data_IF_439257918450
#
_entry.id   IF_439257918450
#
_cell.length_a   1.000
_cell.length_b   1.000
_cell.length_c   1.000
_cell.angle_alpha   90.00
_cell.angle_beta   90.00
_cell.angle_gamma   90.00
#
_symmetry.space_group_name_H-M   'P 1'
#
loop_
_entity.id
_entity.type
_entity.pdbx_description
1 polymer ?
#
# COMPACT_ATOMS: atom_id res chain seq x y z
N UNK A 1 -183.06 42.59 19.18
CA UNK A 1 -184.00 43.06 20.34
C UNK A 1 -183.79 42.41 21.60
N UNK A 2 -183.64 42.50 22.79
CA UNK A 2 -184.10 41.74 23.86
C UNK A 2 -182.92 40.50 24.47
N UNK A 3 -182.58 40.26 25.37
CA UNK A 3 -182.17 40.82 26.91
C UNK A 3 -182.43 39.66 27.96
N UNK A 4 -182.02 39.44 28.88
CA UNK A 4 -182.53 38.86 30.38
C UNK A 4 -182.14 37.44 30.64
N UNK A 5 -181.33 37.32 31.71
CA UNK A 5 -181.97 37.38 32.94
C UNK A 5 -180.85 35.77 33.96
N UNK A 6 -181.25 36.50 35.24
CA UNK A 6 -180.53 35.61 36.31
C UNK A 6 -181.36 35.03 37.08
N UNK A 7 -180.62 33.56 38.05
CA UNK A 7 -181.09 33.36 39.34
C UNK A 7 -180.19 32.45 39.71
N UNK A 8 -180.08 32.55 41.18
CA UNK A 8 -179.10 31.85 41.78
C UNK A 8 -179.75 31.12 43.85
N UNK A 9 -178.85 29.87 44.07
CA UNK A 9 -179.34 29.30 45.28
C UNK A 9 -178.18 28.54 46.14
N UNK A 10 -178.54 28.07 47.38
CA UNK A 10 -177.04 27.96 48.35
C UNK A 10 -177.88 26.87 49.28
N UNK A 11 -176.76 25.50 50.30
CA UNK A 11 -175.72 25.57 50.19
C UNK A 11 -175.42 24.40 51.59
N UNK A 12 -174.54 23.52 52.21
CA UNK A 12 -174.47 22.71 53.04
C UNK A 12 -172.83 22.00 53.26
N UNK A 13 -172.39 21.59 54.24
CA UNK A 13 -170.64 21.03 54.21
C UNK A 13 -170.62 20.22 55.41
N UNK A 14 -169.85 19.35 55.07
CA UNK A 14 -169.09 18.20 56.35
C UNK A 14 -168.28 17.57 55.36
N UNK A 15 -167.72 16.37 55.93
CA UNK A 15 -165.94 16.77 56.83
C UNK A 15 -164.82 15.38 56.23
N UNK A 16 -163.75 15.37 56.59
CA UNK A 16 -162.86 14.25 56.34
C UNK A 16 -161.44 14.22 57.69
N UNK A 17 -160.89 13.01 57.25
CA UNK A 17 -159.89 12.92 58.29
C UNK A 17 -158.09 13.11 57.22
N UNK A 18 -157.18 13.02 57.35
CA UNK A 18 -155.35 13.42 57.03
C UNK A 18 -154.56 12.47 57.26
N UNK A 19 -153.11 12.56 56.60
CA UNK A 19 -152.48 11.76 56.65
C UNK A 19 -150.97 12.13 56.29
N UNK A 20 -150.01 11.88 56.70
CA UNK A 20 -148.59 12.45 56.09
C UNK A 20 -147.93 10.76 55.59
N UNK A 21 -146.87 11.02 54.62
CA UNK A 21 -146.30 10.27 54.07
C UNK A 21 -144.78 10.53 54.34
N UNK A 22 -143.47 9.39 54.88
CA UNK A 22 -142.40 9.10 54.46
C UNK A 22 -142.03 8.28 53.75
N UNK A 23 -140.55 9.20 53.53
CA UNK A 23 -139.61 8.06 52.40
C UNK A 23 -138.08 7.23 53.00
N UNK A 24 -137.76 5.74 53.05
CA UNK A 24 -136.46 5.07 53.54
C UNK A 24 -136.20 4.46 52.97
N UNK A 25 -134.64 4.75 52.13
CA UNK A 25 -133.24 4.08 51.84
C UNK A 25 -132.75 2.24 52.34
N UNK A 26 -132.56 1.68 51.79
CA UNK A 26 -132.88 0.34 52.06
C UNK A 26 -131.39 0.01 50.75
N UNK A 27 -130.38 -1.15 51.02
CA UNK A 27 -129.70 -1.49 49.99
C UNK A 27 -129.62 -3.06 49.71
N UNK A 28 -129.55 -3.10 48.29
CA UNK A 28 -129.78 -5.03 48.24
C UNK A 28 -128.49 -5.16 47.68
N UNK A 29 -128.16 -6.53 47.61
CA UNK A 29 -126.90 -6.98 46.89
C UNK A 29 -127.22 -7.57 45.63
N UNK A 30 -126.23 -7.34 44.68
CA UNK A 30 -126.21 -7.91 43.72
C UNK A 30 -124.90 -8.38 42.70
N UNK A 31 -124.61 -9.96 42.37
CA UNK A 31 -123.48 -10.30 42.14
C UNK A 31 -123.09 -9.70 40.61
N UNK A 32 -121.73 -9.47 40.72
CA UNK A 32 -121.05 -9.17 39.76
C UNK A 32 -119.70 -10.19 39.15
N UNK A 33 -119.55 -10.37 37.98
CA UNK A 33 -117.88 -11.10 37.56
C UNK A 33 -116.64 -9.57 37.09
N UNK A 34 -115.80 -10.29 37.54
CA UNK A 34 -114.32 -9.50 37.53
C UNK A 34 -113.27 -10.56 37.14
N UNK A 35 -112.58 -10.16 35.91
CA UNK A 35 -111.39 -10.87 35.20
C UNK A 35 -110.18 -10.42 35.66
N UNK A 36 -109.36 -11.43 36.21
CA UNK A 36 -108.07 -11.49 36.16
C UNK A 36 -106.70 -12.21 35.65
N UNK A 37 -105.75 -11.60 35.26
CA UNK A 37 -104.60 -12.36 34.46
C UNK A 37 -103.98 -13.29 35.32
N UNK A 38 -103.82 -14.14 34.33
CA UNK A 38 -102.55 -15.57 35.32
C UNK A 38 -101.57 -15.56 33.94
N UNK A 39 -100.37 -16.09 34.13
CA UNK A 39 -99.19 -16.03 33.61
C UNK A 39 -97.92 -17.14 33.87
N UNK A 40 -98.24 -18.53 32.89
CA UNK A 40 -97.82 -19.48 32.43
C UNK A 40 -96.86 -19.83 32.00
N UNK A 41 -95.60 -20.16 32.08
CA UNK A 41 -94.57 -20.59 31.11
C UNK A 41 -93.96 -21.61 30.23
N UNK A 42 -94.33 -21.68 29.33
CA UNK A 42 -94.84 -22.95 28.51
C UNK A 42 -92.74 -23.02 27.38
N UNK A 43 -92.65 -24.46 27.89
CA UNK A 43 -91.12 -24.93 27.02
C UNK A 43 -91.46 -24.90 25.68
N UNK A 44 -91.02 -23.89 24.77
CA UNK A 44 -91.16 -24.12 23.14
C UNK A 44 -89.68 -24.83 22.48
N UNK A 45 -89.96 -25.51 21.65
CA UNK A 45 -88.82 -25.89 21.08
C UNK A 45 -88.21 -25.14 20.04
N UNK A 46 -86.86 -24.77 19.64
CA UNK A 46 -86.49 -23.73 18.84
C UNK A 46 -85.23 -24.50 18.49
N UNK A 47 -84.97 -24.46 17.24
CA UNK A 47 -83.78 -24.79 16.18
C UNK A 47 -82.99 -23.55 16.02
N UNK A 48 -81.71 -23.49 16.51
CA UNK A 48 -81.08 -22.51 16.40
C UNK A 48 -79.56 -23.17 15.75
N UNK A 49 -79.03 -22.52 14.89
CA UNK A 49 -78.01 -23.01 13.96
C UNK A 49 -76.66 -22.03 14.45
N UNK A 50 -75.92 -23.30 14.92
CA UNK A 50 -74.40 -22.48 15.14
C UNK A 50 -74.17 -23.06 14.47
N UNK A 51 -72.72 -21.53 13.85
CA UNK A 51 -71.58 -22.09 12.67
C UNK A 51 -70.17 -22.38 13.82
N UNK A 52 -69.51 -23.13 13.71
CA UNK A 52 -68.27 -23.97 14.19
C UNK A 52 -67.11 -23.72 12.80
N UNK A 53 -65.83 -23.24 13.98
CA UNK A 53 -64.62 -23.34 12.75
C UNK A 53 -64.39 -25.03 12.83
N UNK A 54 -64.50 -26.07 11.54
CA UNK A 54 -63.73 -26.81 11.39
C UNK A 54 -62.31 -26.54 10.57
N UNK A 55 -61.37 -27.27 10.50
CA UNK A 55 -59.72 -27.29 10.07
C UNK A 55 -59.74 -28.45 9.44
N UNK A 56 -59.15 -27.85 8.28
CA UNK A 56 -58.53 -29.22 6.71
C UNK A 56 -57.67 -28.91 6.36
N UNK A 57 -56.83 -30.07 5.97
CA UNK A 57 -55.43 -29.95 5.72
C UNK A 57 -55.26 -30.19 4.19
N UNK A 58 -55.24 -29.51 3.17
CA UNK A 58 -55.32 -29.18 1.88
C UNK A 58 -53.74 -29.62 1.17
N UNK A 59 -53.10 -30.70 1.01
CA UNK A 59 -51.79 -31.09 0.12
C UNK A 59 -51.76 -30.48 -1.65
N UNK A 60 -50.90 -29.63 -1.62
CA UNK A 60 -50.84 -28.49 -2.53
C UNK A 60 -49.33 -28.49 -2.67
N UNK A 61 -49.17 -28.55 -4.26
CA UNK A 61 -48.04 -28.82 -5.05
C UNK A 61 -47.59 -27.27 -5.67
N UNK A 62 -46.30 -26.60 -5.29
CA UNK A 62 -45.63 -25.53 -5.74
C UNK A 62 -44.09 -26.16 -6.52
N UNK A 63 -43.82 -24.91 -7.33
CA UNK A 63 -42.78 -25.36 -8.51
C UNK A 63 -41.52 -24.79 -7.75
N UNK A 64 -40.55 -25.37 -7.16
CA UNK A 64 -39.41 -24.73 -6.32
C UNK A 64 -38.07 -24.48 -7.20
N UNK A 65 -37.75 -23.22 -7.97
CA UNK A 65 -36.25 -23.36 -8.24
C UNK A 65 -34.91 -23.66 -7.27
N UNK A 66 -34.39 -24.67 -7.82
CA UNK A 66 -33.12 -24.72 -6.53
C UNK A 66 -32.01 -24.34 -7.60
N UNK A 67 -30.83 -23.77 -7.11
CA UNK A 67 -29.76 -23.20 -8.08
C UNK A 67 -28.66 -24.45 -7.96
N UNK A 68 -28.45 -24.90 -8.89
CA UNK A 68 -27.43 -26.01 -9.24
C UNK A 68 -26.23 -25.47 -9.63
N UNK A 69 -25.16 -25.87 -8.90
CA UNK A 69 -24.00 -25.64 -9.71
C UNK A 69 -23.02 -26.47 -10.03
N UNK A 70 -22.71 -26.59 -11.70
CA UNK A 70 -22.18 -27.00 -12.34
C UNK A 70 -20.70 -27.11 -12.41
N UNK A 71 -19.40 -27.75 -11.89
CA UNK A 71 -18.36 -26.82 -12.09
C UNK A 71 -17.52 -27.99 -12.78
N UNK A 72 -17.30 -27.52 -14.19
CA UNK A 72 -16.38 -27.94 -15.22
C UNK A 72 -14.64 -27.32 -15.08
N UNK A 73 -13.77 -28.32 -15.04
CA UNK A 73 -12.29 -27.75 -15.97
C UNK A 73 -12.12 -27.88 -16.92
N UNK A 74 -11.91 -26.71 -17.59
CA UNK A 74 -11.57 -26.61 -18.98
C UNK A 74 -10.11 -26.04 -19.01
N UNK A 75 -9.24 -25.95 -20.12
CA UNK A 75 -8.35 -26.11 -20.02
C UNK A 75 -8.07 -24.87 -21.00
N UNK A 76 -7.05 -24.21 -20.97
CA UNK A 76 -6.91 -22.74 -22.05
C UNK A 76 -5.06 -22.88 -22.08
N UNK A 77 -4.60 -22.75 -23.31
CA UNK A 77 -3.23 -22.61 -23.64
C UNK A 77 -2.79 -21.19 -23.31
N UNK A 78 -1.55 -21.41 -22.27
CA UNK A 78 -0.94 -19.93 -22.18
C UNK A 78 0.72 -19.72 -22.46
N UNK A 79 1.29 -19.31 -23.14
CA UNK A 79 2.73 -19.23 -23.14
C UNK A 79 3.31 -18.38 -22.08
N UNK A 80 4.03 -19.44 -21.81
CA UNK A 80 4.75 -18.86 -20.81
C UNK A 80 6.59 -19.21 -21.03
N UNK A 81 7.16 -17.53 -21.01
CA UNK A 81 8.56 -17.53 -21.29
C UNK A 81 9.17 -18.07 -20.29
N UNK A 82 10.22 -19.31 -20.07
CA UNK A 82 10.74 -19.96 -19.15
C UNK A 82 12.60 -19.30 -19.74
N UNK A 83 12.96 -18.86 -18.16
CA UNK A 83 14.56 -19.34 -18.81
C UNK A 83 15.38 -20.46 -19.04
N UNK A 84 16.08 -20.71 -20.34
CA UNK A 84 16.88 -21.81 -20.80
C UNK A 84 18.09 -21.42 -20.59
N UNK A 85 19.35 -21.94 -20.05
CA UNK A 85 20.44 -22.12 -19.36
C UNK A 85 21.17 -23.10 -20.23
N UNK A 86 21.67 -22.10 -21.23
CA UNK A 86 22.01 -23.03 -22.50
C UNK A 86 23.72 -22.72 -22.11
N UNK A 87 24.15 -23.74 -23.00
CA UNK A 87 26.16 -23.13 -22.90
C UNK A 87 26.63 -23.15 -24.29
N UNK A 88 26.80 -22.05 -23.95
CA UNK A 88 27.51 -21.33 -25.58
C UNK A 88 28.87 -21.18 -25.63
N UNK A 89 29.53 -22.01 -26.82
CA UNK A 89 31.55 -21.77 -26.86
C UNK A 89 31.62 -20.32 -27.91
N UNK A 90 32.34 -19.74 -26.96
CA UNK A 90 33.07 -18.55 -27.74
C UNK A 90 34.26 -18.68 -27.36
N UNK A 91 35.03 -17.87 -28.66
CA UNK A 91 36.09 -17.78 -29.34
C UNK A 91 36.81 -16.15 -28.46
N UNK A 92 37.94 -15.77 -27.98
CA UNK A 92 38.49 -15.23 -27.36
C UNK A 92 40.10 -15.15 -28.17
N UNK A 93 39.69 -13.48 -28.63
CA UNK A 93 41.52 -13.24 -28.75
C UNK A 93 41.85 -12.94 -27.79
N UNK A 94 43.41 -13.42 -27.73
CA UNK A 94 44.08 -12.81 -26.66
C UNK A 94 45.82 -12.75 -26.60
N UNK A 95 45.81 -11.10 -26.83
CA UNK A 95 47.14 -10.99 -26.79
C UNK A 95 48.65 -11.70 -25.98
N UNK A 96 49.42 -12.47 -26.02
CA UNK A 96 50.11 -12.83 -25.30
C UNK A 96 51.72 -12.65 -25.54
N UNK A 97 52.04 -11.69 -24.90
CA UNK A 97 53.85 -11.59 -24.88
C UNK A 97 54.68 -12.36 -24.77
N UNK A 98 55.41 -13.00 -25.43
CA UNK A 98 56.40 -14.28 -25.26
C UNK A 98 57.38 -13.38 -25.52
N UNK A 99 58.45 -13.84 -24.27
CA UNK A 99 59.52 -13.48 -24.30
C UNK A 99 60.59 -14.59 -25.24
N UNK A 100 61.12 -13.93 -25.80
CA UNK A 100 62.24 -14.84 -27.25
C UNK A 100 63.44 -14.19 -26.86
N UNK A 101 64.34 -15.57 -26.16
CA UNK A 101 65.87 -15.00 -26.04
C UNK A 101 66.34 -15.08 -27.30
N UNK A 102 67.28 -13.93 -27.91
CA UNK A 102 68.08 -14.46 -29.16
C UNK A 102 70.08 -14.40 -28.58
N UNK A 103 70.52 -14.62 -29.19
CA UNK A 103 71.95 -14.69 -29.09
C UNK A 103 72.61 -13.36 -30.32
N UNK A 104 72.80 -12.02 -29.43
CA UNK A 104 73.25 -11.25 -30.26
C UNK A 104 74.65 -11.03 -30.10
N UNK A 105 75.68 -11.24 -31.22
CA UNK A 105 77.00 -10.62 -31.15
C UNK A 105 77.25 -9.10 -30.50
N UNK A 106 77.56 -8.61 -29.13
CA UNK A 106 78.08 -7.37 -29.29
C UNK A 106 79.40 -6.59 -29.21
N UNK A 107 79.85 -5.88 -30.38
CA UNK A 107 81.06 -5.22 -29.86
C UNK A 107 81.29 -4.87 -28.64
N UNK A 108 82.57 -5.05 -28.03
CA UNK A 108 82.66 -4.27 -26.61
C UNK A 108 84.16 -4.40 -26.72
N UNK A 109 84.67 -3.02 -26.03
CA UNK A 109 86.17 -2.53 -26.66
C UNK A 109 86.33 -2.63 -24.52
N UNK A 110 87.48 -2.71 -24.47
CA UNK A 110 87.97 -2.85 -23.27
C UNK A 110 89.85 -2.11 -22.84
N UNK A 111 89.89 -1.56 -22.15
CA UNK A 111 91.38 -1.19 -21.99
C UNK A 111 92.67 -2.13 -21.60
N UNK A 112 93.33 -2.84 -22.12
CA UNK A 112 94.37 -4.13 -21.60
C UNK A 112 96.05 -3.33 -21.26
N UNK A 113 96.68 -3.56 -20.67
CA UNK A 113 98.08 -2.95 -20.46
C UNK A 113 98.85 -4.62 -21.06
N UNK A 114 99.50 -3.63 -22.40
CA UNK A 114 100.34 -4.44 -22.76
C UNK A 114 101.63 -4.40 -22.69
N UNK A 115 102.99 -5.12 -22.45
CA UNK A 115 104.20 -4.77 -22.21
C UNK A 115 104.55 -4.18 -23.60
N UNK A 116 105.28 -3.44 -23.49
CA UNK A 116 106.11 -2.62 -24.72
C UNK A 116 107.47 -2.78 -24.35
N UNK A 117 108.33 -3.53 -25.17
CA UNK A 117 109.97 -3.75 -24.73
C UNK A 117 110.43 -2.76 -25.88
N UNK A 118 111.25 -1.52 -25.34
CA UNK A 118 111.90 -0.41 -26.37
C UNK A 118 113.26 -0.30 -26.21
N UNK A 119 114.37 -0.40 -26.98
CA UNK A 119 115.55 -0.35 -26.55
C UNK A 119 115.95 1.25 -26.32
N UNK A 120 116.61 1.25 -24.95
CA UNK A 120 117.18 2.81 -25.00
C UNK A 120 118.65 2.48 -24.80
N UNK A 121 119.50 3.54 -25.38
CA UNK A 121 120.64 3.46 -25.61
C UNK A 121 121.30 4.28 -24.26
N UNK A 122 122.04 3.70 -23.64
CA UNK A 122 123.22 4.43 -22.59
C UNK A 122 124.49 4.31 -22.86
N UNK A 123 125.29 5.02 -22.35
CA UNK A 123 126.28 5.02 -22.13
C UNK A 123 127.48 5.06 -21.17
N UNK A 124 128.23 3.85 -20.75
CA UNK A 124 128.76 2.97 -20.00
C UNK A 124 130.30 2.72 -20.49
N UNK A 125 131.20 3.78 -19.20
CA UNK A 125 132.37 3.73 -19.65
C UNK A 125 132.85 2.72 -19.24
N UNK A 126 134.02 1.84 -20.43
CA UNK A 126 134.66 0.35 -19.97
C UNK A 126 136.05 0.99 -20.16
N UNK A 127 136.25 1.53 -19.26
CA UNK A 127 138.16 2.46 -19.55
C UNK A 127 139.18 1.80 -18.99
N UNK A 128 140.11 1.96 -18.85
CA UNK A 128 140.69 0.89 -18.43
C UNK A 128 141.98 1.86 -18.12
N UNK A 129 143.36 1.35 -17.24
CA UNK A 129 144.49 1.68 -16.73
C UNK A 129 145.85 1.86 -17.63
N UNK A 130 146.15 2.86 -17.91
CA UNK A 130 146.95 2.44 -18.84
C UNK A 130 148.49 3.23 -18.09
N UNK A 131 149.53 2.49 -18.33
CA UNK A 131 151.11 2.52 -17.52
C UNK A 131 151.66 3.46 -18.38
N UNK A 132 151.69 5.03 -18.29
CA UNK A 132 153.23 5.54 -19.29
C UNK A 132 154.37 6.06 -18.16
N UNK A 133 155.50 5.38 -19.40
CA UNK A 133 156.71 5.15 -18.77
C UNK A 133 157.08 7.03 -19.37
N UNK A 134 157.49 7.60 -17.81
CA UNK A 134 158.21 8.83 -17.50
C UNK A 134 159.83 9.38 -17.34
N UNK A 135 160.37 9.51 -18.29
CA UNK A 135 161.95 9.66 -17.93
C UNK A 135 162.10 10.69 -16.82
N UNK A 136 162.51 10.13 -15.32
CA UNK A 136 162.98 11.21 -14.46
C UNK A 136 164.93 11.05 -14.95
N UNK A 137 165.37 12.03 -15.42
CA UNK A 137 166.68 12.73 -15.59
C UNK A 137 167.82 11.97 -14.22
N UNK A 138 169.07 11.88 -14.18
CA UNK A 138 169.46 11.70 -12.86
C UNK A 138 170.02 12.87 -12.58
N UNK A 139 169.94 12.90 -10.78
CA UNK A 139 170.81 14.16 -10.15
C UNK A 139 172.44 14.41 -10.85
N UNK A 140 172.69 16.13 -10.83
CA UNK A 140 173.89 16.60 -11.09
C UNK A 140 174.87 16.81 -9.79
N UNK A 141 175.80 16.09 -10.14
CA UNK A 141 176.92 16.67 -8.59
C UNK A 141 177.95 16.80 -8.69
N UNK A 142 178.06 17.81 -8.65
CA UNK A 142 180.42 18.46 -8.81
C UNK A 142 180.81 17.53 -8.38
N UNK A 143 182.37 17.21 -8.82
CA UNK A 143 183.05 16.28 -8.74
C UNK A 143 184.51 17.09 -9.13
N UNK A 144 185.27 16.82 -8.35
CA UNK A 144 187.13 17.58 -8.38
C UNK A 144 187.51 16.59 -9.21
N UNK A 145 187.87 17.00 -10.03
CA UNK A 145 188.38 16.30 -11.53
C UNK A 145 189.69 16.53 -11.90
N UNK A 146 190.67 16.26 -12.27
CA UNK A 146 192.07 16.54 -12.68
C UNK A 146 191.91 16.99 -14.35
N UNK A 147 191.83 18.00 -14.40
CA UNK A 147 191.77 19.16 -16.25
C UNK A 147 193.54 19.12 -16.34
N UNK A 148 193.78 18.83 -17.89
CA UNK A 148 195.02 19.26 -18.13
C UNK A 148 194.72 20.28 -18.87
N UNK A 149 196.12 21.44 -18.57
CA UNK A 149 196.11 23.05 -19.28
C UNK A 149 196.05 22.94 -20.54
N UNK A 150 194.79 24.53 -20.75
CA UNK A 150 194.47 24.76 -22.23
C UNK A 150 194.02 26.00 -21.83
N UNK A 151 193.65 26.44 -22.68
CA UNK A 151 192.16 27.50 -23.19
C UNK A 151 191.16 27.20 -22.79
N UNK A 152 190.50 27.59 -21.70
CA UNK A 152 188.81 27.28 -21.73
C UNK A 152 188.06 28.05 -21.56
N UNK A 153 186.69 27.97 -21.78
CA UNK A 153 185.64 29.15 -22.08
C UNK A 153 185.27 29.62 -20.86
N UNK A 154 185.20 30.79 -20.22
CA UNK A 154 185.20 31.32 -19.05
C UNK A 154 183.09 30.84 -18.94
N UNK A 155 182.30 30.04 -18.37
CA UNK A 155 181.28 29.81 -18.11
C UNK A 155 180.22 31.85 -18.23
N UNK A 156 180.47 31.92 -17.58
CA UNK A 156 180.40 33.05 -16.87
C UNK A 156 180.48 34.41 -18.22
N UNK A 157 181.44 34.52 -19.19
CA UNK A 157 181.88 35.50 -19.79
C UNK A 157 182.20 34.98 -21.41
N UNK A 158 182.45 33.61 -21.37
CA UNK A 158 182.38 33.27 -22.85
C UNK A 158 183.85 33.12 -23.15
N UNK A 159 184.66 34.49 -22.86
CA UNK A 159 186.54 34.69 -22.94
C UNK A 159 186.99 33.47 -22.78
N UNK A 160 187.54 33.13 -23.97
CA UNK A 160 188.84 31.70 -23.30
C UNK A 160 189.73 32.50 -22.60
N UNK A 161 189.79 32.11 -21.61
CA UNK A 161 191.32 32.01 -20.49
C UNK A 161 192.05 30.77 -19.98
N UNK A 162 193.16 30.99 -20.51
CA UNK A 162 194.13 30.02 -20.26
C UNK A 162 194.09 29.43 -18.37
N UNK A 163 193.79 28.16 -18.37
CA UNK A 163 193.40 27.43 -16.92
C UNK A 163 194.81 26.76 -17.16
N UNK A 164 195.65 26.76 -15.87
CA UNK A 164 196.68 25.82 -15.46
C UNK A 164 196.37 24.09 -15.32
N UNK A 165 196.97 23.42 -15.41
CA UNK A 165 196.75 22.01 -14.83
C UNK A 165 196.42 21.68 -13.88
N UNK A 166 195.22 21.13 -13.64
CA UNK A 166 194.83 20.94 -12.03
C UNK A 166 193.51 20.29 -11.57
N UNK A 167 193.28 20.40 -10.34
CA UNK A 167 191.85 19.59 -10.12
C UNK A 167 190.57 20.45 -9.94
N UNK A 168 190.12 20.68 -10.84
CA UNK A 168 188.33 21.16 -10.85
C UNK A 168 187.19 21.06 -10.55
N UNK A 169 186.46 21.70 -10.18
CA UNK A 169 185.13 21.01 -9.79
C UNK A 169 184.35 20.84 -11.60
N UNK A 170 183.58 19.83 -11.62
CA UNK A 170 183.43 19.33 -12.44
C UNK A 170 181.96 18.51 -12.61
N UNK A 171 180.57 19.25 -13.33
CA UNK A 171 179.11 18.55 -13.13
C UNK A 171 179.44 17.14 -13.77
N UNK A 172 178.76 16.47 -12.99
CA UNK A 172 178.69 15.00 -13.72
C UNK A 172 177.17 14.12 -13.30
N UNK A 173 176.66 14.16 -14.63
CA UNK A 173 175.34 13.10 -14.10
C UNK A 173 174.91 12.09 -13.92
N UNK A 174 174.30 11.59 -13.21
CA UNK A 174 173.32 10.60 -12.64
C UNK A 174 172.75 9.96 -13.66
N UNK A 175 172.88 8.96 -13.65
CA UNK A 175 171.65 7.68 -15.16
C UNK A 175 170.28 8.29 -14.87
N UNK A 176 169.91 8.69 -15.41
CA UNK A 176 168.15 8.32 -15.60
C UNK A 176 167.44 7.33 -16.00
N UNK A 177 166.26 7.68 -15.12
CA UNK A 177 165.43 5.81 -14.72
C UNK A 177 164.14 6.40 -15.24
N UNK A 178 163.57 5.49 -15.82
CA UNK A 178 161.90 5.38 -16.08
C UNK A 178 160.81 5.42 -14.71
N UNK A 179 160.08 5.89 -14.14
CA UNK A 179 158.92 5.79 -13.14
C UNK A 179 158.02 5.97 -14.33
N UNK A 180 157.20 4.64 -14.07
CA UNK A 180 155.30 4.72 -14.31
C UNK A 180 154.68 5.31 -13.44
N UNK A 181 153.50 6.13 -14.22
CA UNK A 181 152.76 6.60 -13.87
C UNK A 181 151.24 6.10 -14.49
N UNK A 182 150.47 5.39 -13.56
CA UNK A 182 149.12 4.62 -14.26
C UNK A 182 148.00 6.17 -13.85
N UNK A 183 147.54 6.19 -15.39
CA UNK A 183 146.73 6.87 -15.50
C UNK A 183 145.15 5.97 -16.20
N UNK A 184 144.05 6.51 -14.99
CA UNK A 184 142.83 6.00 -16.33
C UNK A 184 142.66 6.78 -17.10
N UNK A 185 142.13 5.61 -18.11
CA UNK A 185 141.60 6.58 -19.54
C UNK A 185 139.92 5.20 -19.82
N UNK A 186 139.41 6.98 -19.95
CA UNK A 186 137.91 6.49 -20.29
C UNK A 186 137.36 5.99 -21.55
N UNK A 187 136.73 4.96 -21.71
CA UNK A 187 136.08 4.56 -23.40
C UNK A 187 134.23 4.30 -22.90
N UNK A 188 134.26 5.21 -23.50
CA UNK A 188 133.24 5.37 -23.64
C UNK A 188 131.86 4.83 -24.53
N UNK A 189 131.09 3.54 -24.85
CA UNK A 189 130.60 3.09 -24.96
C UNK A 189 129.09 3.19 -24.96
N UNK A 190 128.28 2.93 -26.45
CA UNK A 190 127.00 2.81 -26.42
C UNK A 190 126.42 1.25 -26.15
N UNK A 191 125.71 1.22 -25.12
CA UNK A 191 125.44 0.02 -25.25
C UNK A 191 123.52 0.13 -25.21
N UNK A 192 122.94 -0.68 -26.52
CA UNK A 192 121.34 -0.87 -26.44
C UNK A 192 120.84 -1.96 -24.94
N UNK A 193 119.91 -1.31 -23.97
CA UNK A 193 120.09 -2.16 -22.81
C UNK A 193 117.81 -1.72 -23.42
N UNK A 194 116.89 -3.00 -23.33
CA UNK A 194 115.65 -3.25 -23.40
C UNK A 194 115.11 -2.31 -22.37
N UNK A 195 114.03 -1.41 -22.22
CA UNK A 195 113.22 -1.17 -21.31
C UNK A 195 111.80 -1.48 -21.65
N UNK A 196 111.17 -2.27 -20.77
CA UNK A 196 109.92 -2.56 -20.87
C UNK A 196 108.89 -1.00 -20.26
N UNK A 197 108.12 -1.14 -20.85
CA UNK A 197 106.77 0.01 -20.74
C UNK A 197 105.20 -1.16 -20.73
N UNK A 198 104.72 -0.79 -19.75
CA UNK A 198 103.11 -1.26 -19.64
C UNK A 198 102.45 -0.21 -20.56
N UNK A 199 102.11 -0.03 -21.60
CA UNK A 199 101.28 0.62 -22.43
C UNK A 199 99.59 0.40 -22.91
N UNK A 200 98.60 1.15 -22.32
CA UNK A 200 97.48 0.89 -22.62
C UNK A 200 97.01 1.14 -23.98
N UNK A 201 96.09 -0.69 -24.31
CA UNK A 201 95.74 -0.91 -25.59
C UNK A 201 94.42 -0.87 -25.35
N UNK A 202 93.34 -0.56 -26.28
CA UNK A 202 92.14 -0.45 -26.76
C UNK A 202 91.68 -2.08 -27.67
N UNK A 203 91.07 -3.03 -26.84
CA UNK A 203 90.98 -4.25 -27.32
C UNK A 203 89.58 -4.35 -28.26
N UNK A 204 89.37 -4.46 -28.88
CA UNK A 204 87.86 -4.52 -29.30
C UNK A 204 87.55 -6.22 -29.54
N UNK A 205 86.44 -7.22 -28.60
CA UNK A 205 85.71 -8.14 -29.05
C UNK A 205 84.46 -8.27 -29.22
N UNK A 206 83.85 -9.10 -29.83
CA UNK A 206 82.64 -9.50 -29.59
C UNK A 206 82.71 -10.77 -29.28
N UNK A 207 81.33 -10.20 -28.05
CA UNK A 207 80.74 -10.97 -26.99
C UNK A 207 79.38 -11.31 -27.16
N UNK A 208 79.01 -12.75 -27.43
CA UNK A 208 77.51 -13.03 -27.70
C UNK A 208 77.32 -12.76 -26.39
N UNK A 209 75.69 -12.10 -26.36
CA UNK A 209 74.83 -11.69 -25.42
C UNK A 209 73.56 -11.71 -25.75
N UNK A 210 72.62 -12.60 -24.48
CA UNK A 210 71.59 -13.44 -24.95
C UNK A 210 70.61 -12.16 -24.46
N UNK A 211 69.45 -11.46 -25.63
CA UNK A 211 68.78 -10.18 -25.62
C UNK A 211 67.31 -10.90 -25.50
N UNK A 212 66.64 -10.83 -24.35
CA UNK A 212 64.97 -10.80 -24.47
C UNK A 212 64.60 -9.65 -24.89
N UNK A 213 63.74 -9.97 -26.37
CA UNK A 213 62.82 -9.23 -26.92
C UNK A 213 61.23 -9.95 -26.84
N UNK A 214 60.35 -9.01 -26.51
CA UNK A 214 59.32 -9.63 -26.40
C UNK A 214 58.43 -9.73 -27.85
N UNK A 215 57.76 -10.83 -28.23
CA UNK A 215 57.06 -10.79 -29.47
C UNK A 215 55.17 -11.02 -29.13
N UNK A 216 54.32 -10.62 -29.71
CA UNK A 216 53.17 -10.36 -29.16
C UNK A 216 52.40 -11.48 -29.95
N UNK A 217 51.87 -12.71 -29.37
CA UNK A 217 51.38 -13.84 -30.35
C UNK A 217 49.80 -13.82 -29.80
N UNK A 218 48.96 -13.52 -31.07
CA UNK A 218 47.54 -13.63 -30.77
C UNK A 218 47.24 -14.98 -30.49
N UNK A 219 46.66 -15.59 -29.41
CA UNK A 219 46.12 -17.01 -29.02
C UNK A 219 44.80 -16.41 -29.40
N UNK A 220 43.86 -17.64 -29.69
CA UNK A 220 42.60 -17.73 -29.78
C UNK A 220 42.30 -18.92 -28.43
N UNK A 221 41.81 -18.07 -27.23
CA UNK A 221 40.86 -19.51 -26.05
C UNK A 221 39.66 -19.30 -26.39
N UNK A 222 39.07 -20.68 -26.43
CA UNK A 222 37.88 -21.36 -26.02
C UNK A 222 36.99 -21.52 -24.90
N UNK A 223 36.15 -20.42 -24.75
CA UNK A 223 35.80 -20.56 -22.97
C UNK A 223 33.76 -21.01 -23.10
N UNK A 224 33.21 -21.30 -22.81
CA UNK A 224 32.52 -21.81 -22.04
C UNK A 224 31.18 -20.71 -21.34
N UNK A 225 30.52 -20.10 -22.17
CA UNK A 225 29.63 -18.66 -21.70
C UNK A 225 28.23 -20.09 -21.11
N UNK A 226 27.38 -19.59 -20.00
CA UNK A 226 26.10 -19.90 -19.59
C UNK A 226 25.45 -18.84 -20.09
N UNK A 227 24.61 -18.85 -21.34
CA UNK A 227 23.54 -18.04 -21.73
C UNK A 227 22.65 -18.38 -21.16
N UNK A 228 21.72 -17.40 -20.44
CA UNK A 228 20.12 -17.45 -19.99
C UNK A 228 19.39 -16.99 -21.48
N UNK A 229 18.94 -17.67 -22.01
CA UNK A 229 17.70 -17.94 -23.40
C UNK A 229 16.37 -17.95 -23.17
N UNK A 230 15.79 -16.91 -23.20
CA UNK A 230 14.04 -17.25 -22.83
C UNK A 230 13.48 -17.67 -23.68
N UNK A 231 12.68 -18.90 -23.43
CA UNK A 231 11.87 -19.62 -24.55
C UNK A 231 10.84 -19.65 -24.61
N UNK A 232 9.73 -19.69 -25.31
CA UNK A 232 8.18 -19.35 -24.97
C UNK A 232 7.42 -20.65 -25.25
N UNK A 233 7.28 -21.83 -24.26
CA UNK A 233 6.37 -23.02 -24.06
C UNK A 233 4.92 -22.44 -23.75
N UNK A 234 4.18 -23.25 -24.80
CA UNK A 234 2.43 -22.98 -25.11
C UNK A 234 2.03 -24.47 -23.36
N UNK A 235 1.55 -24.14 -22.39
CA UNK A 235 1.15 -24.86 -21.48
C UNK A 235 -0.25 -24.98 -21.85
N UNK A 236 -1.24 -25.88 -21.74
CA UNK A 236 -2.66 -26.33 -20.78
C UNK A 236 -2.59 -25.95 -19.67
N UNK A 237 -3.18 -24.63 -19.13
CA UNK A 237 -3.71 -24.38 -17.91
C UNK A 237 -4.86 -24.95 -17.49
N UNK A 238 -4.77 -25.59 -16.67
CA UNK A 238 -6.53 -25.94 -16.20
C UNK A 238 -7.39 -24.69 -15.35
N UNK A 239 -8.28 -24.41 -15.90
CA UNK A 239 -9.41 -23.50 -14.48
C UNK A 239 -10.38 -24.34 -14.66
N UNK A 240 -11.12 -23.87 -13.32
CA UNK A 240 -12.81 -24.26 -13.09
C UNK A 240 -13.48 -23.20 -13.93
N UNK A 241 -14.54 -23.44 -14.59
CA UNK A 241 -16.01 -22.73 -14.65
C UNK A 241 -17.20 -23.58 -14.05
N UNK A 242 -17.13 -22.79 -12.78
CA UNK A 242 -18.62 -23.05 -12.28
C UNK A 242 -19.87 -22.55 -12.58
N UNK A 243 -20.70 -23.26 -13.11
CA UNK A 243 -22.17 -22.29 -14.31
C UNK A 243 -23.53 -22.53 -13.04
N UNK A 244 -24.15 -21.95 -13.18
CA UNK A 244 -25.44 -21.78 -12.42
C UNK A 244 -26.79 -22.10 -13.30
N UNK A 245 -27.61 -23.79 -12.79
CA UNK A 245 -28.38 -23.64 -13.08
C UNK A 245 -29.50 -23.60 -12.43
N UNK A 246 -30.61 -23.11 -12.54
CA UNK A 246 -32.03 -23.09 -11.97
C UNK A 246 -32.99 -24.60 -12.45
N UNK A 247 -32.70 -25.92 -12.15
CA UNK A 247 -33.25 -26.93 -11.23
C UNK A 247 -34.39 -26.95 -11.11
N UNK A 248 -35.94 -26.74 -11.55
CA UNK A 248 -37.18 -26.86 -10.98
C UNK A 248 -37.77 -28.72 -10.52
N UNK A 249 -38.26 -28.09 -9.12
CA UNK A 249 -38.63 -29.31 -8.65
C UNK A 249 -40.20 -28.89 -8.32
N UNK A 250 -41.11 -29.70 -7.83
CA UNK A 250 -42.59 -29.61 -7.92
C UNK A 250 -42.61 -30.49 -6.43
N UNK A 251 -42.63 -29.42 -5.02
CA UNK A 251 -42.57 -29.57 -3.82
C UNK A 251 -43.88 -29.77 -3.19
N UNK A 252 -44.64 -30.81 -2.43
CA UNK A 252 -45.66 -30.61 -2.03
C UNK A 252 -45.46 -29.81 -0.54
N UNK A 253 -46.46 -29.41 0.10
CA UNK A 253 -46.83 -29.28 1.18
C UNK A 253 -47.94 -28.94 1.71
N UNK A 254 -48.58 -28.76 3.20
CA UNK A 254 -49.93 -28.60 3.69
C UNK A 254 -50.02 -27.49 4.06
N UNK A 255 -51.42 -27.10 3.64
CA UNK A 255 -52.34 -25.56 3.99
C UNK A 255 -53.48 -26.19 4.60
N UNK A 256 -53.57 -25.64 6.16
CA UNK A 256 -54.98 -25.85 6.67
C UNK A 256 -55.88 -24.36 6.52
N UNK A 257 -56.66 -25.19 6.06
CA UNK A 257 -58.21 -23.46 6.02
C UNK A 257 -59.14 -23.79 6.81
N UNK A 258 -59.82 -23.24 7.20
CA UNK A 258 -60.87 -22.97 8.01
C UNK A 258 -62.29 -22.97 7.32
N UNK A 259 -62.83 -23.86 7.77
CA UNK A 259 -64.33 -23.54 7.01
C UNK A 259 -65.43 -23.90 8.37
N UNK A 260 -66.39 -22.94 8.44
CA UNK A 260 -67.24 -22.61 8.94
C UNK A 260 -68.50 -23.53 8.70
N UNK A 261 -68.37 -24.50 9.45
CA UNK A 261 -69.95 -25.41 9.56
C UNK A 261 -71.20 -25.12 10.02
N UNK A 262 -72.27 -24.58 9.60
CA UNK A 262 -73.32 -24.64 10.14
C UNK A 262 -74.27 -26.24 11.00
N UNK A 263 -74.43 -26.20 12.01
CA UNK A 263 -74.50 -27.44 13.19
C UNK A 263 -76.05 -26.76 13.62
N UNK A 264 -77.46 -27.57 13.20
CA UNK A 264 -78.39 -26.81 13.79
C UNK A 264 -79.12 -27.75 15.08
N UNK A 265 -78.75 -27.34 15.48
CA UNK A 265 -79.07 -27.89 17.49
C UNK A 265 -81.03 -27.61 17.61
N UNK A 266 -81.34 -28.20 18.76
CA UNK A 266 -82.66 -27.99 19.01
C UNK A 266 -82.98 -27.39 20.28
N UNK A 267 -83.05 -26.61 20.50
CA UNK A 267 -82.77 -26.10 22.30
C UNK A 267 -84.28 -25.57 22.82
N UNK A 268 -84.46 -25.72 23.89
CA UNK A 268 -86.23 -25.53 24.35
C UNK A 268 -85.72 -24.13 25.20
N UNK A 269 -86.20 -23.08 25.06
CA UNK A 269 -86.87 -21.77 25.41
C UNK A 269 -88.15 -21.68 25.81
N UNK A 270 -87.85 -21.15 27.30
CA UNK A 270 -89.23 -20.51 28.26
C UNK A 270 -89.95 -19.71 26.93
N UNK A 271 -90.98 -19.50 26.96
CA UNK A 271 -91.74 -18.56 26.38
C UNK A 271 -93.12 -18.27 27.55
N UNK A 272 -93.50 -17.06 28.51
CA UNK A 272 -94.09 -17.22 29.37
C UNK A 272 -95.74 -16.20 28.25
N UNK A 273 -97.21 -17.25 28.41
CA UNK A 273 -98.28 -17.15 28.02
C UNK A 273 -98.96 -16.52 28.89
N UNK A 274 -100.04 -15.59 28.85
CA UNK A 274 -101.23 -14.86 29.74
C UNK A 274 -102.42 -14.86 29.50
N UNK A 275 -102.95 -15.55 30.76
CA UNK A 275 -104.96 -15.94 30.37
C UNK A 275 -105.51 -15.19 31.06
N UNK A 276 -107.06 -14.83 30.85
CA UNK A 276 -107.67 -14.32 31.52
C UNK A 276 -108.67 -15.19 32.40
N UNK A 277 -109.00 -15.22 34.00
CA UNK A 277 -109.78 -16.52 34.32
C UNK A 277 -111.07 -15.40 35.14
N UNK A 278 -112.21 -15.51 35.33
CA UNK A 278 -113.27 -15.15 35.85
C UNK A 278 -113.23 -15.51 36.99
N UNK A 279 -113.60 -14.41 38.38
CA UNK A 279 -113.79 -14.45 39.68
C UNK A 279 -115.61 -13.50 39.96
N UNK A 280 -116.16 -13.91 41.09
CA UNK A 280 -117.39 -13.83 41.08
C UNK A 280 -117.17 -12.99 42.69
N UNK A 281 -117.68 -11.75 42.81
CA UNK A 281 -118.17 -10.38 43.92
C UNK A 281 -119.34 -10.08 44.08
N UNK A 282 -119.54 -9.81 44.53
CA UNK A 282 -120.99 -8.55 45.37
C UNK A 282 -120.96 -7.52 45.55
N UNK A 283 -121.94 -6.62 44.91
CA UNK A 283 -122.12 -5.19 45.49
C UNK A 283 -123.51 -4.70 45.66
N UNK A 284 -123.51 -3.61 47.02
CA UNK A 284 -124.39 -3.17 47.29
C UNK A 284 -124.92 -1.77 46.28
N UNK A 285 -126.57 -1.76 46.23
CA UNK A 285 -127.37 -0.80 45.37
C UNK A 285 -128.49 -0.40 46.40
N UNK A 286 -128.94 0.88 46.72
CA UNK A 286 -129.65 1.71 47.27
C UNK A 286 -130.97 1.74 46.59
N UNK A 287 -132.23 1.62 47.38
CA UNK A 287 -133.47 1.44 46.82
C UNK A 287 -134.47 2.36 47.66
N UNK A 288 -135.58 2.83 47.42
CA UNK A 288 -136.33 3.69 48.41
C UNK A 288 -137.95 3.26 48.67
N UNK A 289 -137.93 3.19 49.75
CA UNK A 289 -139.75 2.50 49.90
C UNK A 289 -140.34 3.84 51.19
N UNK A 290 -141.80 3.44 50.73
CA UNK A 290 -142.54 4.62 51.57
C UNK A 290 -143.56 4.39 53.01
N UNK A 291 -144.17 4.92 53.31
CA UNK A 291 -145.19 4.88 54.55
C UNK A 291 -145.80 5.46 54.63
N UNK A 292 -147.40 5.58 55.80
CA UNK A 292 -148.11 6.77 55.88
C UNK A 292 -148.40 6.73 57.64
N UNK A 293 -148.69 7.69 57.72
CA UNK A 293 -149.12 8.03 59.08
C UNK A 293 -150.65 8.89 59.38
N UNK A 294 -151.31 8.84 60.40
CA UNK A 294 -152.42 9.58 60.83
C UNK A 294 -152.38 10.72 61.83
N UNK A 295 -153.28 11.92 61.20
CA UNK A 295 -153.41 13.49 62.39
C UNK A 295 -154.63 13.64 62.76
N UNK A 296 -154.76 14.19 63.83
CA UNK A 296 -156.74 15.10 63.76
C UNK A 296 -156.57 16.01 64.82
N UNK A 297 -157.73 16.68 63.69
CA UNK A 297 -158.28 18.20 64.88
C UNK A 297 -157.86 19.12 65.04
N UNK A 298 -158.16 20.82 65.03
CA UNK A 298 -159.39 21.03 63.82
C UNK A 298 -159.07 22.98 64.26
N UNK A 299 -158.85 23.17 63.04
CA UNK A 299 -159.40 25.13 62.77
C UNK A 299 -158.41 26.15 63.23
N UNK A 300 -158.22 27.29 63.29
CA UNK A 300 -158.69 28.12 62.22
C UNK A 300 -156.95 28.86 61.90
N UNK A 301 -157.00 29.53 60.91
CA UNK A 301 -155.91 30.85 60.91
C UNK A 301 -155.08 29.69 59.36
N UNK A 302 -154.48 30.53 58.42
CA UNK A 302 -153.89 31.76 58.18
C UNK A 302 -152.25 32.15 57.98
N UNK A 303 -151.90 32.77 57.37
CA UNK A 303 -149.99 32.86 57.34
C UNK A 303 -149.81 31.60 56.44
N UNK A 304 -149.02 31.50 55.74
CA UNK A 304 -148.27 32.46 55.01
C UNK A 304 -146.89 32.75 55.04
N UNK A 305 -145.83 32.14 55.08
CA UNK A 305 -144.44 32.90 54.45
C UNK A 305 -143.62 31.67 53.78
N UNK A 306 -142.90 32.31 52.58
CA UNK A 306 -142.74 32.75 52.00
C UNK A 306 -140.88 32.73 52.62
N UNK A 307 -139.79 32.60 51.81
CA UNK A 307 -139.19 31.14 50.70
C UNK A 307 -137.76 30.78 51.42
N UNK A 308 -136.51 30.40 50.40
CA UNK A 308 -135.26 30.15 50.58
C UNK A 308 -134.51 28.95 51.11
N UNK A 309 -133.35 28.32 50.56
CA UNK A 309 -132.26 29.01 49.62
C UNK A 309 -131.82 27.40 49.06
N UNK A 310 -132.05 27.60 47.93
CA UNK A 310 -130.80 27.90 46.73
C UNK A 310 -129.59 27.20 47.93
N UNK A 311 -128.88 26.51 46.95
CA UNK A 311 -127.61 26.23 47.31
C UNK A 311 -126.42 25.77 46.02
N UNK A 312 -125.63 26.54 45.65
CA UNK A 312 -124.99 26.02 44.39
C UNK A 312 -123.53 24.95 45.12
N UNK A 313 -123.50 24.06 44.35
CA UNK A 313 -121.84 23.62 43.85
C UNK A 313 -121.91 22.95 42.62
N UNK A 314 -120.44 23.80 41.92
CA UNK A 314 -119.99 23.72 41.11
C UNK A 314 -119.13 22.31 40.56
N UNK A 315 -119.31 22.13 38.86
CA UNK A 315 -118.21 20.95 38.63
C UNK A 315 -117.03 20.80 38.63
N UNK A 316 -116.32 20.48 39.37
CA UNK A 316 -114.83 20.20 39.10
C UNK A 316 -114.09 19.79 37.83
N UNK A 317 -112.70 20.88 37.94
CA UNK A 317 -112.46 20.60 36.28
C UNK A 317 -110.42 19.06 36.56
N UNK A 318 -111.17 18.21 35.05
CA UNK A 318 -109.96 17.49 34.92
C UNK A 318 -109.97 16.90 33.46
N UNK A 319 -109.19 16.35 33.07
CA UNK A 319 -107.81 16.77 32.99
C UNK A 319 -107.28 16.88 31.57
N UNK A 320 -105.55 17.15 31.91
CA UNK A 320 -104.83 17.36 30.46
C UNK A 320 -104.61 16.20 29.80
N UNK A 321 -105.04 16.37 28.56
CA UNK A 321 -104.40 15.81 27.33
C UNK A 321 -102.93 16.11 27.17
N UNK A 322 -102.31 15.17 27.25
CA UNK A 322 -100.95 15.04 27.40
C UNK A 322 -100.84 14.46 25.94
N UNK A 323 -100.23 15.19 24.98
CA UNK A 323 -99.73 14.45 23.57
C UNK A 323 -98.37 13.65 23.86
N UNK A 324 -98.25 12.30 23.46
CA UNK A 324 -96.87 11.86 23.51
C UNK A 324 -96.23 12.02 22.06
N UNK A 325 -95.03 12.42 22.12
CA UNK A 325 -94.34 13.12 20.85
C UNK A 325 -93.55 12.19 20.32
N UNK A 326 -93.67 12.04 18.89
CA UNK A 326 -92.19 10.84 18.39
C UNK A 326 -90.85 11.96 18.80
N UNK A 327 -89.66 10.91 19.06
CA UNK A 327 -88.54 11.93 18.63
C UNK A 327 -87.27 11.84 17.28
N UNK A 328 -87.41 12.92 17.07
CA UNK A 328 -86.78 12.82 15.78
C UNK A 328 -85.04 12.83 16.35
N UNK A 329 -84.19 12.38 15.08
CA UNK A 329 -82.99 12.20 15.07
C UNK A 329 -82.38 13.44 16.16
N UNK A 330 -80.90 12.88 16.06
CA UNK A 330 -79.67 14.16 16.52
C UNK A 330 -78.57 13.28 15.80
N UNK A 331 -78.06 14.04 15.29
CA UNK A 331 -76.51 14.19 14.32
C UNK A 331 -75.36 14.62 14.82
N UNK A 332 -73.98 13.82 14.25
CA UNK A 332 -72.69 13.98 13.73
C UNK A 332 -71.92 12.87 13.50
N UNK A 333 -71.10 12.80 12.21
CA UNK A 333 -70.94 13.86 11.19
C UNK A 333 -70.01 12.71 10.05
N UNK A 334 -70.43 13.06 8.73
CA UNK A 334 -69.87 14.29 8.33
C UNK A 334 -68.05 14.30 8.09
N UNK A 335 -67.64 14.02 7.17
CA UNK A 335 -67.99 14.15 5.85
C UNK A 335 -67.14 13.14 4.79
N UNK A 336 -67.37 12.60 3.54
CA UNK A 336 -66.89 12.12 2.24
C UNK A 336 -66.13 13.37 1.73
N UNK A 337 -64.95 12.68 1.18
CA UNK A 337 -64.71 13.48 -1.12
C UNK A 337 -63.22 14.52 -0.46
N UNK A 338 -62.25 13.96 -1.14
CA UNK A 338 -61.93 14.60 -2.15
C UNK A 338 -61.12 15.92 -2.24
N UNK A 339 -59.54 16.04 -2.12
CA UNK A 339 -59.08 17.36 -3.31
C UNK A 339 -57.82 16.38 -3.55
N UNK A 340 -57.61 16.37 -4.95
CA UNK A 340 -55.78 16.62 -5.35
C UNK A 340 -55.56 17.77 -5.66
N UNK A 341 -54.02 17.95 -5.43
CA UNK A 341 -53.52 18.58 -5.61
C UNK A 341 -52.10 18.33 -5.59
N UNK A 342 -51.49 18.77 -7.07
CA UNK A 342 -49.94 18.88 -7.74
C UNK A 342 -49.07 19.81 -6.56
N UNK A 343 -48.22 19.70 -6.04
CA UNK A 343 -47.03 21.01 -6.17
C UNK A 343 -45.70 20.22 -5.92
N UNK A 344 -44.41 20.84 -6.45
CA UNK A 344 -43.11 21.39 -6.29
C UNK A 344 -42.11 20.17 -5.86
N UNK A 345 -41.25 19.75 -7.15
CA UNK A 345 -39.74 19.41 -6.73
C UNK A 345 -39.23 20.39 -5.45
N UNK A 346 -38.28 20.09 -4.83
CA UNK A 346 -36.69 20.00 -5.06
C UNK A 346 -35.83 19.10 -5.18
N UNK A 347 -34.73 19.08 -5.89
CA UNK A 347 -33.77 17.94 -5.84
C UNK A 347 -33.42 17.67 -4.49
N UNK A 348 -32.97 16.32 -4.42
CA UNK A 348 -31.71 16.14 -3.97
C UNK A 348 -31.20 14.59 -4.54
N UNK A 349 -29.88 14.48 -4.76
CA UNK A 349 -29.52 13.26 -5.39
C UNK A 349 -28.72 12.34 -5.16
N UNK A 350 -28.61 10.81 -4.97
CA UNK A 350 -28.40 10.29 -4.43
C UNK A 350 -27.99 9.03 -5.71
N UNK A 351 -27.19 8.81 -6.57
CA UNK A 351 -26.26 7.64 -6.37
C UNK A 351 -24.46 7.73 -6.31
N UNK A 352 -23.76 7.41 -5.26
CA UNK A 352 -22.28 7.64 -5.23
C UNK A 352 -21.84 6.49 -6.66
N UNK A 353 -21.36 8.15 -7.29
CA UNK A 353 -20.49 7.47 -8.65
C UNK A 353 -19.53 7.98 -8.69
N UNK A 354 -18.60 6.69 -8.85
CA UNK A 354 -16.29 7.16 -8.86
C UNK A 354 -16.60 7.46 -10.26
N UNK A 355 -15.72 8.05 -10.41
CA UNK A 355 -14.22 8.20 -11.33
C UNK A 355 -13.43 8.76 -11.07
N UNK A 356 -12.04 7.94 -12.12
CA UNK A 356 -10.97 9.04 -12.58
C UNK A 356 -9.78 9.02 -11.28
N UNK A 357 -8.79 8.10 -11.63
CA UNK A 357 -7.36 8.26 -11.17
C UNK A 357 -6.21 9.82 -11.65
N UNK A 358 -5.92 10.57 -11.40
CA UNK A 358 -4.42 11.50 -12.02
C UNK A 358 -3.17 11.23 -11.69
N UNK A 359 -2.39 10.60 -12.80
CA UNK A 359 -0.79 10.56 -12.10
C UNK A 359 -0.50 11.84 -11.89
N UNK A 360 0.74 11.51 -11.37
CA UNK A 360 1.67 12.61 -11.45
C UNK A 360 3.16 12.41 -10.52
N UNK A 361 4.24 12.06 -11.19
CA UNK A 361 5.79 11.89 -10.19
C UNK A 361 6.44 13.09 -10.16
N UNK A 362 6.68 13.50 -8.83
CA UNK A 362 7.38 14.46 -8.91
C UNK A 362 9.23 14.53 -8.11
N UNK A 363 10.24 13.40 -9.21
CA UNK A 363 11.62 13.83 -8.96
C UNK A 363 12.27 13.83 -10.69
N UNK A 364 12.65 15.40 -10.54
CA UNK A 364 13.58 15.52 -11.58
C UNK A 364 14.73 15.78 -10.95
N UNK A 365 16.07 15.53 -11.41
CA UNK A 365 17.40 16.06 -11.52
C UNK A 365 18.27 14.93 -11.15
N UNK A 366 19.28 15.35 -12.06
CA UNK A 366 20.97 14.96 -11.87
C UNK A 366 21.80 13.84 -11.39
N UNK A 367 22.20 13.28 -12.43
CA UNK A 367 23.62 12.73 -12.42
C UNK A 367 24.34 12.56 -13.76
N UNK A 368 25.81 13.58 -13.74
CA UNK A 368 26.42 13.17 -14.81
C UNK A 368 26.76 12.56 -15.76
N UNK A 369 27.06 12.75 -17.21
CA UNK A 369 27.59 12.15 -17.78
C UNK A 369 29.11 12.44 -18.07
N UNK A 370 30.02 11.12 -18.67
CA UNK A 370 31.21 12.09 -19.68
C UNK A 370 31.66 11.09 -20.49
N UNK A 371 32.45 11.70 -21.56
CA UNK A 371 33.24 11.62 -22.52
C UNK A 371 32.53 9.90 -23.12
N UNK A 372 32.13 9.89 -24.44
CA UNK A 372 32.14 9.08 -26.03
C UNK A 372 33.00 10.01 -26.47
N UNK A 373 34.18 9.32 -26.90
CA UNK A 373 35.10 10.04 -27.87
C UNK A 373 34.83 9.50 -28.99
N UNK A 374 34.09 9.83 -30.10
CA UNK A 374 34.59 9.29 -31.84
C UNK A 374 35.20 9.67 -32.53
N UNK A 375 35.89 9.45 -33.69
CA UNK A 375 36.78 9.62 -34.50
C UNK A 375 36.14 10.49 -35.73
N UNK A 376 37.01 11.93 -35.37
CA UNK A 376 36.55 12.39 -36.91
C UNK A 376 37.39 12.75 -37.87
N UNK A 377 37.85 11.88 -38.77
CA UNK A 377 38.86 11.50 -40.03
C UNK A 377 38.74 13.11 -40.58
N UNK A 378 39.48 13.63 -40.47
CA UNK A 378 39.58 15.58 -41.49
C UNK A 378 40.52 14.98 -42.13
N UNK A 379 39.02 14.94 -44.12
CA UNK A 379 40.24 15.40 -45.08
C UNK A 379 41.48 16.10 -45.49
N UNK A 380 42.35 16.67 -45.78
CA UNK A 380 42.88 17.54 -46.28
C UNK A 380 44.72 16.55 -47.02
N UNK A 381 44.88 16.45 -48.20
CA UNK A 381 45.43 17.24 -49.78
C UNK A 381 46.54 18.14 -48.73
N UNK A 382 47.77 17.57 -49.36
CA UNK A 382 49.00 18.10 -49.63
C UNK A 382 49.84 17.61 -50.46
N UNK A 383 49.85 18.07 -51.34
CA UNK A 383 50.43 16.91 -52.67
C UNK A 383 52.17 17.79 -52.72
N UNK A 384 53.30 16.90 -52.73
CA UNK A 384 54.34 17.30 -53.10
C UNK A 384 55.42 16.70 -53.23
N UNK A 385 56.27 16.51 -53.87
CA UNK A 385 57.83 15.91 -54.39
C UNK A 385 57.73 14.28 -54.96
N UNK A 386 58.05 14.31 -56.25
CA UNK A 386 58.69 13.10 -56.82
C UNK A 386 60.36 12.83 -56.30
N UNK A 387 60.66 11.85 -56.36
CA UNK A 387 61.97 11.77 -57.04
C UNK A 387 62.19 10.56 -57.40
N UNK A 388 63.37 10.10 -58.64
CA UNK A 388 63.52 9.00 -58.82
C UNK A 388 65.49 8.75 -59.09
#
# INVERSE_FOLDING_TARGET
MISTAFVSTTSAQTVYPAYRIEYQTVYEQQPITTYRLQQETVMQKRQVTTHKPSWETETRVRRVGKPVLNTETRFRQVTVRKPVTATETRTQQRIVRRPITEQVMQDRSYVTTEPVTTMRTQYVDQGQYVDQYVLQQGNVRNRLQWLQGGYVPNPATGTMVYQRAGLHWVPMQSPSRYQVQRQYVPNVVAQQVPVTSYQQRVVNQQVPVNVTRYQDEVVNENYQVQVCKYVDEVIDQPYQVTTQRMVYEDQSYEVKTCKWVAETSTVKVPHTVSKWVAETGTRLVPRTVTRRVPIETCSPCTTAYYPSSAYYYAPPAAASTVVRREPTEAKKEATDEAAEEETGEPSDGDPTGKPAIPEKDPFENVVPNPTTDEEADAAAEDDDDMMA
#
